data_IF_694861258611
#
_entry.id   IF_694861258611
#
_cell.length_a   1.000
_cell.length_b   1.000
_cell.length_c   1.000
_cell.angle_alpha   90.00
_cell.angle_beta   90.00
_cell.angle_gamma   90.00
#
_symmetry.space_group_name_H-M   'P 1'
#
loop_
_entity.id
_entity.type
_entity.pdbx_description
1 polymer ?
#
# COMPACT_ATOMS: atom_id res chain seq x y z
N UNK A 1 -9.87 16.27 -35.44
CA UNK A 1 -8.51 16.16 -35.25
C UNK A 1 -8.57 15.80 -33.58
N UNK A 2 -7.83 14.48 -34.07
CA UNK A 2 -7.33 13.71 -32.81
C UNK A 2 -6.37 14.92 -31.72
N UNK A 3 -7.03 15.32 -30.81
CA UNK A 3 -6.01 15.86 -29.96
C UNK A 3 -4.76 14.54 -29.38
N UNK A 4 -3.72 14.99 -29.81
CA UNK A 4 -2.98 13.84 -29.16
C UNK A 4 -2.99 14.50 -27.79
N UNK A 5 -3.37 13.53 -26.60
CA UNK A 5 -3.59 13.89 -25.61
C UNK A 5 -2.13 13.14 -24.60
N UNK A 6 -1.69 13.97 -23.90
CA UNK A 6 -0.17 13.49 -23.40
C UNK A 6 -0.45 12.50 -22.34
N UNK A 7 0.34 11.85 -22.04
CA UNK A 7 -0.31 10.55 -21.16
C UNK A 7 -0.26 11.32 -19.41
N UNK A 8 -1.40 11.10 -18.69
CA UNK A 8 -1.76 11.08 -17.74
C UNK A 8 -0.69 10.53 -16.61
N UNK A 9 -0.29 9.71 -16.92
CA UNK A 9 0.89 8.93 -15.66
C UNK A 9 1.96 8.16 -16.71
N UNK A 10 2.97 7.96 -16.22
CA UNK A 10 4.43 7.46 -17.03
C UNK A 10 4.69 6.24 -15.88
N UNK A 11 5.57 5.02 -16.42
CA UNK A 11 5.65 4.07 -15.63
C UNK A 11 7.01 3.78 -15.87
N UNK A 12 8.67 4.06 -14.65
CA UNK A 12 9.21 3.52 -15.16
C UNK A 12 9.91 2.45 -14.84
N UNK A 13 10.91 1.55 -15.24
CA UNK A 13 11.56 0.73 -14.61
C UNK A 13 13.06 0.34 -14.34
N UNK A 14 13.05 0.51 -12.75
CA UNK A 14 14.05 0.58 -12.19
C UNK A 14 15.65 -0.33 -12.93
N UNK A 15 16.31 -0.12 -14.05
CA UNK A 15 17.23 -1.05 -14.69
C UNK A 15 18.07 -1.75 -14.03
N UNK A 16 18.62 -0.81 -13.21
CA UNK A 16 19.91 -0.98 -12.06
C UNK A 16 19.34 -2.09 -11.22
N UNK A 17 18.73 -1.87 -10.63
CA UNK A 17 17.93 -2.45 -9.69
C UNK A 17 17.16 -4.08 -10.14
N UNK A 18 16.71 -4.06 -11.28
CA UNK A 18 16.20 -5.17 -11.85
C UNK A 18 17.70 -6.41 -12.08
N UNK A 19 18.83 -5.46 -12.48
CA UNK A 19 20.00 -6.44 -12.23
C UNK A 19 20.63 -6.76 -11.35
N UNK A 20 20.56 -5.65 -9.85
CA UNK A 20 21.14 -6.08 -8.86
C UNK A 20 19.96 -7.29 -8.27
N UNK A 21 18.64 -6.85 -8.27
CA UNK A 21 17.68 -8.24 -8.15
C UNK A 21 18.21 -9.58 -8.73
N UNK A 22 18.47 -9.56 -9.70
CA UNK A 22 18.09 -11.07 -10.72
C UNK A 22 19.49 -11.56 -10.39
N UNK A 23 20.79 -10.86 -10.32
CA UNK A 23 21.85 -11.24 -9.76
C UNK A 23 22.09 -12.12 -8.12
N UNK A 24 21.51 -11.52 -7.90
CA UNK A 24 21.04 -11.67 -5.86
C UNK A 24 20.13 -13.20 -6.22
N UNK A 25 19.21 -12.74 -6.61
CA UNK A 25 18.45 -14.20 -7.05
C UNK A 25 18.84 -15.21 -7.18
N UNK A 26 19.80 -15.67 -8.23
CA UNK A 26 21.02 -15.99 -9.37
C UNK A 26 21.65 -16.66 -7.80
N UNK A 27 22.23 -15.81 -7.14
CA UNK A 27 23.72 -16.27 -6.27
C UNK A 27 22.67 -16.79 -5.15
N UNK A 28 21.87 -16.37 -4.81
CA UNK A 28 20.79 -17.27 -3.73
C UNK A 28 20.73 -18.70 -4.28
N UNK A 29 20.12 -18.96 -5.14
CA UNK A 29 19.26 -20.29 -5.77
C UNK A 29 20.74 -20.64 -6.13
N UNK A 30 21.70 -20.50 -6.12
CA UNK A 30 23.17 -21.69 -6.22
C UNK A 30 23.28 -21.90 -4.70
N UNK A 31 23.46 -20.73 -3.65
CA UNK A 31 23.71 -21.23 -2.21
C UNK A 31 22.02 -22.10 -1.68
N UNK A 32 21.52 -22.11 -2.00
CA UNK A 32 20.41 -23.22 -1.57
C UNK A 32 20.51 -24.14 -2.05
N UNK A 33 20.96 -24.34 -3.62
CA UNK A 33 20.98 -25.77 -4.04
C UNK A 33 22.47 -26.28 -3.85
N UNK A 34 23.48 -25.35 -3.18
CA UNK A 34 24.69 -26.20 -2.49
C UNK A 34 24.16 -26.50 -1.19
N UNK A 35 23.52 -25.62 -0.32
CA UNK A 35 22.88 -26.38 0.81
C UNK A 35 22.16 -27.39 1.09
N UNK A 36 21.30 -27.46 -0.09
CA UNK A 36 20.37 -29.01 -0.14
C UNK A 36 21.51 -30.06 -0.76
N UNK A 37 22.08 -30.12 -1.58
CA UNK A 37 22.79 -31.33 -1.59
C UNK A 37 24.00 -31.42 -0.90
N UNK A 38 24.44 -30.29 0.07
CA UNK A 38 25.40 -31.07 1.55
C UNK A 38 24.57 -31.70 2.55
N UNK A 39 23.29 -31.00 2.43
CA UNK A 39 22.02 -31.88 3.23
C UNK A 39 22.15 -33.52 2.79
N UNK A 40 21.71 -33.57 1.78
CA UNK A 40 21.53 -34.70 1.31
C UNK A 40 22.77 -35.42 1.16
N UNK A 41 23.93 -35.03 0.91
CA UNK A 41 24.87 -35.65 0.68
C UNK A 41 25.88 -36.52 2.67
N UNK A 42 25.21 -35.77 3.47
CA UNK A 42 25.50 -35.70 4.63
C UNK A 42 24.46 -37.12 5.03
N UNK A 43 23.16 -36.80 4.35
CA UNK A 43 22.25 -37.89 4.99
C UNK A 43 22.44 -39.51 4.04
N UNK A 44 23.06 -39.30 3.34
CA UNK A 44 23.50 -40.55 3.13
C UNK A 44 25.19 -41.03 3.40
N UNK A 45 25.39 -40.39 4.19
CA UNK A 45 27.05 -40.89 4.90
C UNK A 45 26.87 -41.08 5.95
N UNK A 46 25.79 -40.75 6.85
CA UNK A 46 25.54 -40.46 8.85
C UNK A 46 25.12 -41.97 8.84
N UNK A 47 25.58 -42.42 9.65
CA UNK A 47 24.84 -43.83 9.74
C UNK A 47 24.24 -44.40 11.45
N UNK A 48 25.08 -42.76 12.04
CA UNK A 48 25.00 -43.37 14.22
C UNK A 48 24.23 -41.65 14.54
N UNK A 49 23.92 -40.83 14.12
CA UNK A 49 23.39 -39.40 14.95
C UNK A 49 21.75 -39.78 14.73
N UNK A 50 21.34 -38.82 15.85
CA UNK A 50 19.89 -38.76 15.90
C UNK A 50 19.63 -37.87 14.75
N UNK A 51 18.48 -38.79 13.85
CA UNK A 51 18.11 -38.61 12.55
C UNK A 51 16.73 -37.30 12.67
N UNK A 52 16.24 -37.19 13.88
CA UNK A 52 14.96 -36.47 14.60
C UNK A 52 15.12 -34.89 14.01
N UNK A 53 16.32 -34.30 14.99
CA UNK A 53 16.68 -32.88 14.94
C UNK A 53 17.08 -32.39 13.22
N UNK A 54 17.75 -33.54 12.82
CA UNK A 54 18.42 -33.57 12.03
C UNK A 54 17.10 -32.96 10.88
N UNK A 55 16.47 -33.72 10.72
CA UNK A 55 15.13 -33.89 9.39
C UNK A 55 14.12 -32.39 9.78
N UNK A 56 14.24 -32.37 11.35
CA UNK A 56 13.29 -30.91 11.23
C UNK A 56 14.28 -29.70 10.87
N UNK A 57 15.48 -29.61 11.06
CA UNK A 57 16.32 -28.56 10.62
C UNK A 57 16.39 -28.58 8.82
N UNK A 58 16.34 -29.80 8.30
CA UNK A 58 15.83 -29.81 7.36
C UNK A 58 14.82 -29.35 6.64
N UNK A 59 13.41 -29.91 7.15
CA UNK A 59 12.23 -29.61 6.53
C UNK A 59 12.40 -27.55 6.61
N UNK A 60 12.89 -27.35 8.24
CA UNK A 60 12.66 -26.04 8.29
C UNK A 60 13.80 -25.15 6.77
N UNK A 61 14.67 -25.21 6.46
CA UNK A 61 15.43 -24.78 5.96
C UNK A 61 14.47 -24.85 3.82
N UNK A 62 14.26 -26.11 3.55
CA UNK A 62 13.48 -26.18 2.74
C UNK A 62 12.08 -25.35 2.80
N UNK A 63 11.15 -24.94 3.87
CA UNK A 63 10.37 -23.96 3.87
C UNK A 63 10.73 -23.04 4.17
N UNK A 64 11.98 -22.02 4.55
CA UNK A 64 12.33 -21.08 4.50
C UNK A 64 12.63 -20.61 3.49
N UNK A 65 13.45 -21.86 2.57
CA UNK A 65 13.57 -21.31 1.13
C UNK A 65 12.26 -21.25 0.00
N UNK A 66 11.37 -22.14 0.25
CA UNK A 66 10.27 -22.32 -0.55
C UNK A 66 9.50 -20.81 -0.48
N UNK A 67 9.30 -19.93 1.14
CA UNK A 67 8.79 -18.97 1.31
C UNK A 67 9.69 -17.65 0.87
N UNK A 68 11.16 -17.79 0.64
CA UNK A 68 12.13 -16.59 -0.22
C UNK A 68 11.65 -16.39 -1.69
N UNK A 69 11.12 -18.14 -2.44
CA UNK A 69 11.14 -18.01 -3.82
C UNK A 69 9.88 -17.27 -4.17
N UNK A 70 9.07 -17.94 -3.38
CA UNK A 70 7.60 -16.99 -3.34
C UNK A 70 8.36 -15.82 -3.35
N UNK A 71 8.79 -15.02 -2.50
CA UNK A 71 8.89 -13.30 -2.41
C UNK A 71 10.03 -13.26 -3.65
N UNK A 72 10.22 -14.02 -4.64
CA UNK A 72 11.03 -13.49 -5.87
C UNK A 72 10.21 -12.39 -6.64
N UNK A 73 8.78 -12.89 -7.05
CA UNK A 73 8.11 -12.47 -7.65
C UNK A 73 8.29 -10.68 -7.64
N UNK A 74 7.77 -10.31 -6.38
CA UNK A 74 8.07 -9.00 -5.94
C UNK A 74 9.11 -8.13 -6.48
N UNK A 75 10.52 -8.43 -6.39
CA UNK A 75 11.76 -8.39 -6.85
C UNK A 75 12.20 -8.11 -8.31
N UNK A 76 11.32 -9.12 -8.69
CA UNK A 76 11.66 -9.20 -10.51
C UNK A 76 11.72 -8.73 -11.13
N UNK A 77 10.76 -7.46 -10.84
CA UNK A 77 10.30 -6.05 -12.22
C UNK A 77 10.07 -5.12 -11.29
N UNK A 78 10.75 -4.08 -10.47
CA UNK A 78 10.05 -3.10 -9.53
C UNK A 78 9.84 -1.83 -10.70
N UNK A 79 8.58 -1.25 -10.64
CA UNK A 79 8.32 -0.53 -11.44
C UNK A 79 7.99 0.82 -10.73
N UNK A 80 8.36 1.64 -10.99
CA UNK A 80 7.71 2.74 -10.31
C UNK A 80 7.14 3.87 -11.08
N UNK A 81 5.85 4.65 -10.39
CA UNK A 81 4.93 5.35 -11.60
C UNK A 81 4.52 6.73 -11.20
N UNK A 82 5.20 7.71 -11.92
CA UNK A 82 5.08 9.01 -11.65
C UNK A 82 3.62 9.52 -12.20
N UNK A 83 2.66 10.16 -11.81
CA UNK A 83 1.12 10.89 -11.80
C UNK A 83 1.85 12.41 -12.30
N UNK A 84 1.11 12.79 -13.29
CA UNK A 84 0.62 14.44 -13.96
C UNK A 84 -0.24 14.98 -13.58
N UNK A 85 -0.97 15.32 -12.47
CA UNK A 85 -1.52 15.78 -11.99
C UNK A 85 -2.38 17.28 -12.76
N UNK A 86 -1.44 18.28 -13.57
CA UNK A 86 -1.44 19.15 -14.19
C UNK A 86 -2.15 18.71 -15.88
N UNK A 87 -1.94 17.59 -15.99
CA UNK A 87 -2.41 16.90 -17.31
C UNK A 87 -4.21 16.51 -17.18
N UNK A 88 -4.56 16.38 -15.85
CA UNK A 88 -6.13 16.24 -15.96
C UNK A 88 -6.59 16.89 -16.45
N UNK A 89 -7.70 16.51 -17.18
CA UNK A 89 -9.18 17.29 -17.66
C UNK A 89 -9.71 18.37 -16.24
N UNK A 90 -9.90 19.42 -17.09
CA UNK A 90 -11.06 19.97 -16.47
C UNK A 90 -11.98 19.61 -15.68
N UNK A 91 -12.16 20.36 -14.15
CA UNK A 91 -13.12 19.88 -12.96
C UNK A 91 -14.49 19.41 -13.74
N UNK A 92 -14.84 19.90 -14.40
CA UNK A 92 -16.43 19.38 -15.01
C UNK A 92 -16.08 18.32 -15.79
N UNK A 93 -15.07 17.54 -16.39
CA UNK A 93 -14.94 16.34 -17.01
C UNK A 93 -14.31 15.06 -16.05
N UNK A 94 -14.31 15.64 -14.73
CA UNK A 94 -13.40 14.57 -13.76
C UNK A 94 -15.13 13.53 -13.20
N UNK A 95 -14.66 12.12 -13.02
CA UNK A 95 -16.08 11.27 -12.41
C UNK A 95 -16.18 11.96 -10.97
N UNK A 96 -17.45 11.45 -10.35
CA UNK A 96 -17.80 11.52 -9.15
C UNK A 96 -16.75 10.43 -8.33
N UNK A 97 -16.65 10.72 -6.66
CA UNK A 97 -15.65 9.62 -5.86
C UNK A 97 -16.27 9.81 -4.79
N UNK A 98 -16.77 8.56 -4.40
CA UNK A 98 -17.17 8.35 -3.36
C UNK A 98 -15.96 8.00 -2.19
N UNK A 99 -16.12 8.91 -1.32
CA UNK A 99 -14.73 8.14 -0.01
C UNK A 99 -15.80 7.33 1.30
N UNK A 100 -15.02 6.48 1.42
CA UNK A 100 -15.66 5.58 2.31
C UNK A 100 -15.04 5.39 3.71
N UNK A 101 -15.49 5.68 4.51
CA UNK A 101 -14.40 5.19 6.05
C UNK A 101 -15.11 4.75 7.09
N UNK A 102 -14.28 3.48 7.39
CA UNK A 102 -15.21 2.66 8.22
C UNK A 102 -14.40 3.02 10.15
N UNK A 103 -15.01 2.76 11.12
CA UNK A 103 -15.09 2.39 12.09
C UNK A 103 -15.91 1.55 13.04
N UNK A 104 -15.12 0.80 13.91
CA UNK A 104 -15.64 -0.20 14.77
C UNK A 104 -15.56 -0.10 16.17
N UNK A 105 -14.47 0.64 16.47
CA UNK A 105 -14.23 0.78 17.78
C UNK A 105 -13.99 2.12 18.51
N UNK A 106 -14.54 2.79 19.15
CA UNK A 106 -13.97 4.03 19.69
C UNK A 106 -12.98 4.36 20.50
N UNK A 107 -12.84 2.76 20.80
CA UNK A 107 -11.35 3.12 22.10
C UNK A 107 -9.82 2.28 21.27
N UNK A 108 -10.07 1.67 19.84
CA UNK A 108 -9.15 1.53 18.87
C UNK A 108 -8.86 1.98 18.21
N UNK A 109 -9.88 2.58 17.50
CA UNK A 109 -9.73 3.78 16.88
C UNK A 109 -10.74 5.31 17.19
N UNK A 110 -10.18 5.84 17.86
CA UNK A 110 -10.31 7.40 18.43
C UNK A 110 -11.54 7.93 17.74
N UNK A 111 -12.53 8.49 18.36
CA UNK A 111 -13.59 9.41 17.59
C UNK A 111 -12.78 10.32 17.28
N UNK A 112 -11.96 11.06 17.98
CA UNK A 112 -11.31 12.59 17.16
C UNK A 112 -10.64 12.27 16.29
N UNK A 113 -9.89 11.18 16.21
CA UNK A 113 -8.82 10.45 15.19
C UNK A 113 -9.78 10.03 13.78
N UNK A 114 -11.04 9.61 13.68
CA UNK A 114 -11.83 9.88 13.20
C UNK A 114 -12.75 10.96 12.50
N UNK A 115 -12.75 11.79 13.46
CA UNK A 115 -13.29 12.95 12.62
C UNK A 115 -12.33 13.48 12.26
N UNK A 116 -10.92 13.64 12.69
CA UNK A 116 -9.53 13.85 11.89
C UNK A 116 -9.89 13.88 10.02
N UNK A 117 -9.90 12.19 10.34
CA UNK A 117 -9.83 11.81 9.12
C UNK A 117 -11.58 12.26 8.19
N UNK A 118 -12.70 12.22 8.77
CA UNK A 118 -13.70 13.03 8.16
C UNK A 118 -13.07 14.53 7.29
N UNK A 119 -13.27 15.09 8.10
CA UNK A 119 -12.47 16.22 8.01
C UNK A 119 -11.70 16.60 6.93
N UNK A 120 -10.08 16.04 6.99
CA UNK A 120 -9.36 15.51 5.91
C UNK A 120 -10.03 15.05 4.55
N UNK A 121 -11.29 14.12 4.34
CA UNK A 121 -11.74 13.77 3.35
C UNK A 121 -12.39 14.64 2.65
N UNK A 122 -12.91 15.65 3.66
CA UNK A 122 -14.15 16.77 2.97
C UNK A 122 -13.03 17.85 2.36
N UNK A 123 -11.96 17.73 2.85
CA UNK A 123 -10.98 19.03 2.55
C UNK A 123 -10.17 18.42 1.37
N UNK A 124 -10.47 17.17 0.93
CA UNK A 124 -9.83 16.96 -0.32
C UNK A 124 -10.00 18.18 -1.80
N UNK A 125 -9.31 18.36 -2.14
CA UNK A 125 -9.24 19.44 -3.93
C UNK A 125 -10.04 18.76 -5.11
N UNK A 126 -11.14 18.77 -4.64
CA UNK A 126 -11.83 18.17 -5.56
C UNK A 126 -13.57 19.29 -5.92
N UNK A 127 -13.93 19.03 -7.01
CA UNK A 127 -15.25 19.32 -7.09
C UNK A 127 -16.23 19.06 -6.06
N UNK A 128 -16.63 20.05 -5.28
CA UNK A 128 -17.54 19.45 -4.29
C UNK A 128 -19.16 19.04 -4.95
N UNK A 129 -19.61 19.02 -5.80
CA UNK A 129 -20.76 18.73 -5.79
C UNK A 129 -20.13 16.76 -6.54
N UNK A 130 -18.93 16.28 -6.33
CA UNK A 130 -18.21 15.63 -7.32
C UNK A 130 -17.54 14.51 -5.81
N UNK A 131 -17.34 15.17 -4.98
CA UNK A 131 -17.26 14.78 -3.68
C UNK A 131 -17.90 14.27 -2.66
N UNK A 132 -18.22 12.87 -2.61
CA UNK A 132 -19.27 12.22 -1.39
C UNK A 132 -18.20 11.83 -0.43
N UNK A 133 -18.85 12.16 0.76
CA UNK A 133 -17.91 11.44 1.91
C UNK A 133 -18.70 10.11 2.98
N UNK A 134 -18.88 9.27 3.39
CA UNK A 134 -19.60 8.48 3.83
C UNK A 134 -18.72 7.74 5.53
N UNK A 135 -19.11 7.85 6.24
CA UNK A 135 -18.83 7.22 7.68
C UNK A 135 -19.84 6.07 7.89
N UNK A 136 -19.29 4.58 7.74
CA UNK A 136 -19.56 3.69 8.33
C UNK A 136 -19.29 3.50 9.53
N UNK A 137 -20.13 3.17 10.86
CA UNK A 137 -20.28 3.08 12.15
C UNK A 137 -19.90 1.42 12.44
N UNK A 138 -19.26 0.24 12.36
CA UNK A 138 -19.97 -0.95 12.32
C UNK A 138 -20.29 -1.19 13.64
N UNK A 139 -19.83 -0.41 14.64
CA UNK A 139 -19.64 -0.55 16.81
C UNK A 139 -21.14 -0.01 16.76
N UNK A 140 -21.54 0.85 15.86
CA UNK A 140 -22.59 1.80 16.46
C UNK A 140 -22.79 2.67 17.86
N UNK A 141 -21.35 3.13 17.96
CA UNK A 141 -21.34 3.73 19.24
C UNK A 141 -21.89 5.65 19.04
N UNK A 142 -22.45 5.66 20.17
CA UNK A 142 -22.89 6.75 20.60
C UNK A 142 -21.92 8.24 20.35
N UNK A 143 -20.80 7.81 20.97
CA UNK A 143 -19.71 8.93 20.72
C UNK A 143 -19.25 9.35 19.22
N UNK A 144 -18.99 8.63 18.66
CA UNK A 144 -18.59 8.69 16.92
C UNK A 144 -20.20 8.94 16.62
N UNK A 145 -21.47 9.08 16.51
CA UNK A 145 -22.22 9.80 16.23
C UNK A 145 -22.57 11.23 16.93
N UNK A 146 -21.83 11.44 18.13
CA UNK A 146 -21.42 13.12 18.46
C UNK A 146 -20.44 13.49 17.94
N UNK A 147 -19.63 12.70 17.81
CA UNK A 147 -18.45 13.26 16.87
C UNK A 147 -18.86 13.80 15.52
N UNK A 148 -19.40 13.42 14.98
CA UNK A 148 -19.87 13.54 13.47
C UNK A 148 -20.47 14.78 13.52
N UNK A 149 -21.53 14.76 14.09
CA UNK A 149 -22.60 15.92 14.82
C UNK A 149 -21.29 17.42 14.92
N UNK A 150 -20.52 17.08 15.57
CA UNK A 150 -19.40 18.11 15.95
C UNK A 150 -18.40 18.84 14.67
N UNK A 151 -18.34 17.33 13.90
CA UNK A 151 -17.70 17.50 12.48
C UNK A 151 -18.68 18.54 11.46
N UNK A 152 -19.71 18.40 11.51
CA UNK A 152 -20.40 18.65 10.90
C UNK A 152 -20.74 20.64 10.85
N UNK A 153 -20.52 20.75 12.30
CA UNK A 153 -20.88 22.11 12.78
C UNK A 153 -19.53 22.80 12.31
N UNK A 154 -18.52 22.50 12.55
CA UNK A 154 -17.08 22.65 12.19
C UNK A 154 -16.43 22.67 10.80
N UNK A 155 -16.98 21.82 10.22
CA UNK A 155 -16.91 21.59 8.25
C UNK A 155 -17.12 23.19 8.22
N UNK A 156 -18.20 23.80 8.46
CA UNK A 156 -18.59 25.07 8.11
C UNK A 156 -17.92 26.34 8.04
N UNK A 157 -16.41 26.04 9.00
CA UNK A 157 -15.53 27.28 9.18
C UNK A 157 -14.63 26.51 8.47
N UNK A 158 -14.06 25.51 9.20
CA UNK A 158 -12.71 24.63 8.19
C UNK A 158 -12.15 24.26 7.11
N UNK A 159 -13.46 24.25 6.24
CA UNK A 159 -13.31 23.57 5.02
C UNK A 159 -13.01 24.99 4.09
N UNK A 160 -13.98 26.06 3.89
CA UNK A 160 -13.68 27.17 3.73
C UNK A 160 -11.90 27.97 3.66
N UNK A 161 -11.52 27.78 4.86
CA UNK A 161 -10.62 27.90 5.49
C UNK A 161 -9.14 27.38 4.69
N UNK A 162 -9.45 25.59 4.48
CA UNK A 162 -7.74 25.17 3.88
C UNK A 162 -8.42 25.55 2.47
N UNK A 163 -9.33 25.62 1.49
CA UNK A 163 -9.79 26.31 0.36
C UNK A 163 -8.81 27.22 0.13
N UNK A 164 -9.31 28.36 1.24
CA UNK A 164 -8.75 29.79 1.06
C UNK A 164 -6.58 29.87 1.06
N UNK A 165 -6.24 28.65 1.76
CA UNK A 165 -4.63 29.15 2.83
C UNK A 165 -4.45 27.32 2.69
N UNK A 166 -4.81 26.44 1.45
CA UNK A 166 -4.26 25.14 1.44
C UNK A 166 -3.04 25.95 0.73
N UNK A 167 -1.25 25.13 0.83
CA UNK A 167 -0.60 25.42 0.01
C UNK A 167 -1.13 24.97 -1.57
N UNK A 168 -1.06 25.67 -2.49
CA UNK A 168 -1.07 25.14 -3.71
C UNK A 168 0.08 24.01 -4.04
N UNK A 169 -0.31 22.97 -4.00
CA UNK A 169 0.85 21.63 -3.52
C UNK A 169 1.33 21.83 -5.45
N UNK A 170 0.84 21.83 -6.34
CA UNK A 170 1.27 21.68 -7.65
C UNK A 170 1.14 22.69 -8.75
N UNK A 171 1.13 24.23 -8.71
CA UNK A 171 1.38 25.40 -9.27
C UNK A 171 2.81 25.39 -9.66
N UNK A 172 3.80 24.34 -10.36
CA UNK A 172 4.72 24.58 -11.07
C UNK A 172 5.03 23.84 -12.34
#
# INVERSE_FOLDING_TARGET
MEEYSLPLHSSQVHKLSIIINRSHVFLHCIAIAFLIYYRLSFLFQQSKTSLLPWLLVFASELFLSFMWFLGIAYRWRPISRTVFPERLPEDDKLPAIDVLICTADPYKEPTLEVMNTVLSAMALDYPPQKLNVYLSDDGGSSITLLGMRAVSKFARWWLPFCKSHAPQAFEN
#
